data_IF_352080655392
#
_entry.id   IF_352080655392
#
_cell.length_a   1.000
_cell.length_b   1.000
_cell.length_c   1.000
_cell.angle_alpha   90.00
_cell.angle_beta   90.00
_cell.angle_gamma   90.00
#
_symmetry.space_group_name_H-M   'P 1'
#
loop_
_entity.id
_entity.type
_entity.pdbx_description
1 polymer ?
#
# COMPACT_ATOMS: atom_id res chain seq x y z
N UNK A 1 63.12 26.30 -77.96
CA UNK A 1 61.58 26.77 -78.05
C UNK A 1 61.40 25.98 -76.44
N UNK A 2 61.61 26.84 -75.50
CA UNK A 2 61.52 25.92 -74.40
C UNK A 2 59.79 26.25 -74.01
N UNK A 3 58.86 25.58 -74.00
CA UNK A 3 57.28 25.46 -74.03
C UNK A 3 57.43 25.57 -72.55
N UNK A 4 56.59 26.71 -72.44
CA UNK A 4 56.12 27.91 -70.61
C UNK A 4 54.99 27.08 -70.04
N UNK A 5 55.17 25.40 -69.90
CA UNK A 5 53.99 24.50 -69.51
C UNK A 5 53.80 25.06 -68.36
N UNK A 6 54.67 25.55 -67.58
CA UNK A 6 54.43 25.67 -65.80
C UNK A 6 53.21 27.64 -65.78
N UNK A 7 53.25 27.86 -66.91
CA UNK A 7 52.04 29.14 -66.67
C UNK A 7 50.34 28.38 -67.08
N UNK A 8 50.28 27.37 -67.85
CA UNK A 8 49.10 26.94 -68.15
C UNK A 8 48.70 25.84 -67.32
N UNK A 9 49.58 25.29 -66.24
CA UNK A 9 49.16 24.46 -64.89
C UNK A 9 48.77 25.32 -63.87
N UNK A 10 49.02 26.48 -63.71
CA UNK A 10 48.93 27.52 -62.51
C UNK A 10 47.60 28.12 -63.01
N UNK A 11 46.99 28.38 -64.26
CA UNK A 11 45.87 28.70 -64.50
C UNK A 11 44.64 27.72 -64.22
N UNK A 12 44.80 26.75 -64.82
CA UNK A 12 44.10 25.44 -64.70
C UNK A 12 43.95 24.88 -62.95
N UNK A 13 45.08 24.89 -62.42
CA UNK A 13 44.94 25.19 -60.58
C UNK A 13 43.88 25.85 -60.48
N UNK A 14 44.21 27.25 -60.36
CA UNK A 14 43.43 28.62 -60.17
C UNK A 14 41.87 28.46 -60.23
N UNK A 15 41.36 27.91 -61.56
CA UNK A 15 40.00 28.12 -62.16
C UNK A 15 39.41 26.90 -61.44
N UNK A 16 39.88 25.29 -60.76
CA UNK A 16 39.55 24.18 -59.89
C UNK A 16 39.22 24.79 -58.62
N UNK A 17 40.46 25.86 -58.19
CA UNK A 17 40.43 25.71 -56.78
C UNK A 17 39.21 26.93 -56.63
N UNK A 18 38.57 27.56 -57.01
CA UNK A 18 37.52 28.51 -57.65
C UNK A 18 35.94 27.61 -57.53
N UNK A 19 36.19 26.40 -59.10
CA UNK A 19 35.11 25.62 -58.62
C UNK A 19 34.82 24.66 -57.55
N UNK A 20 35.82 24.27 -56.68
CA UNK A 20 35.91 23.79 -55.70
C UNK A 20 35.26 24.51 -54.44
N UNK A 21 35.10 25.71 -54.13
CA UNK A 21 35.21 26.63 -53.58
C UNK A 21 33.84 26.74 -53.78
N UNK A 22 33.40 26.77 -54.79
CA UNK A 22 31.63 27.00 -55.16
C UNK A 22 30.73 25.44 -54.44
N UNK A 23 31.86 24.81 -54.40
CA UNK A 23 30.89 23.30 -54.57
C UNK A 23 30.75 22.98 -53.04
N UNK A 24 31.83 23.45 -52.15
CA UNK A 24 32.30 23.27 -50.65
C UNK A 24 30.64 24.20 -49.75
N UNK A 25 30.32 25.29 -51.00
CA UNK A 25 29.33 26.48 -50.12
C UNK A 25 28.32 25.56 -50.38
N UNK A 26 27.61 25.27 -51.23
CA UNK A 26 26.60 24.29 -51.79
C UNK A 26 25.97 23.26 -50.73
N UNK A 27 27.05 22.56 -50.18
CA UNK A 27 27.34 21.15 -49.26
C UNK A 27 27.21 21.34 -47.53
N UNK A 28 27.96 23.23 -47.60
CA UNK A 28 27.59 23.21 -46.26
C UNK A 28 26.21 23.62 -45.90
N UNK A 29 25.31 24.35 -47.21
CA UNK A 29 23.99 24.67 -46.75
C UNK A 29 22.98 23.45 -46.34
N UNK A 30 23.08 22.67 -47.14
CA UNK A 30 22.62 21.31 -47.36
C UNK A 30 23.01 20.88 -45.98
N UNK A 31 23.71 20.49 -45.31
CA UNK A 31 24.29 19.80 -44.37
C UNK A 31 23.45 20.74 -42.82
N UNK A 32 23.57 21.34 -42.84
CA UNK A 32 23.10 23.02 -42.35
C UNK A 32 21.47 22.17 -41.82
N UNK A 33 20.77 22.55 -43.19
CA UNK A 33 19.31 21.97 -43.39
C UNK A 33 18.80 20.02 -42.98
N UNK A 34 20.03 19.29 -43.18
CA UNK A 34 19.71 17.95 -42.62
C UNK A 34 19.89 17.98 -41.52
N UNK A 35 20.93 19.07 -40.68
CA UNK A 35 21.16 19.15 -39.10
C UNK A 35 19.34 19.66 -38.54
N UNK A 36 19.25 20.50 -38.92
CA UNK A 36 17.27 21.07 -38.58
C UNK A 36 16.01 19.92 -38.47
N UNK A 37 16.25 19.60 -39.34
CA UNK A 37 15.10 18.38 -39.79
C UNK A 37 16.06 17.26 -38.86
N UNK A 38 17.15 16.87 -38.38
CA UNK A 38 17.09 15.90 -37.43
C UNK A 38 16.98 16.38 -36.29
N UNK A 39 17.36 17.57 -35.53
CA UNK A 39 16.65 18.27 -34.46
C UNK A 39 14.92 18.55 -34.07
N UNK A 40 14.63 18.17 -35.35
CA UNK A 40 12.95 17.76 -35.27
C UNK A 40 12.47 16.64 -35.12
N UNK A 41 13.38 15.83 -35.59
CA UNK A 41 12.98 14.25 -35.21
C UNK A 41 13.07 13.54 -33.90
N UNK A 42 14.76 14.49 -33.45
CA UNK A 42 14.85 14.01 -32.17
C UNK A 42 13.72 14.36 -30.70
N UNK A 43 13.42 15.59 -31.49
CA UNK A 43 12.08 16.47 -30.58
C UNK A 43 11.06 15.31 -30.09
N UNK A 44 10.59 14.96 -31.50
CA UNK A 44 9.66 14.28 -31.59
C UNK A 44 9.64 12.93 -30.77
N UNK A 45 10.48 12.43 -31.29
CA UNK A 45 11.21 10.96 -30.16
C UNK A 45 11.21 11.25 -29.00
N UNK A 46 11.66 12.47 -28.80
CA UNK A 46 11.89 12.52 -26.67
C UNK A 46 10.60 12.93 -26.43
N UNK A 47 9.64 13.35 -27.16
CA UNK A 47 8.17 13.86 -26.61
C UNK A 47 7.34 12.61 -26.39
N UNK A 48 7.51 11.69 -27.33
CA UNK A 48 6.77 10.88 -27.43
C UNK A 48 7.62 9.84 -26.07
N UNK A 49 8.59 9.38 -26.03
CA UNK A 49 9.45 8.44 -25.36
C UNK A 49 8.92 9.14 -23.65
N UNK A 50 8.72 10.52 -23.91
CA UNK A 50 8.19 11.27 -22.46
C UNK A 50 6.83 11.23 -21.97
N UNK A 51 5.88 11.00 -23.21
CA UNK A 51 4.60 10.69 -23.40
C UNK A 51 4.45 8.67 -22.55
N UNK A 52 5.29 8.27 -23.25
CA UNK A 52 5.34 6.45 -23.09
C UNK A 52 5.86 6.32 -21.38
N UNK A 53 6.30 7.45 -20.59
CA UNK A 53 7.20 7.10 -19.70
C UNK A 53 5.95 7.46 -18.39
N UNK A 54 5.00 8.79 -18.99
CA UNK A 54 4.25 8.78 -17.85
C UNK A 54 2.97 7.84 -17.82
N UNK A 55 2.84 7.60 -18.84
CA UNK A 55 1.98 6.52 -19.13
C UNK A 55 2.35 5.12 -18.03
N UNK A 56 3.62 4.64 -18.84
CA UNK A 56 4.00 3.76 -17.81
C UNK A 56 3.97 3.50 -16.07
N UNK A 57 4.49 5.38 -15.67
CA UNK A 57 4.34 5.50 -14.51
C UNK A 57 3.08 5.31 -14.09
N UNK A 58 1.61 6.17 -14.65
CA UNK A 58 0.46 5.59 -14.08
C UNK A 58 0.13 4.22 -13.99
N UNK A 59 0.37 3.41 -14.90
CA UNK A 59 -0.02 1.97 -15.41
C UNK A 59 0.27 1.16 -14.18
N UNK A 60 2.02 1.51 -13.83
CA UNK A 60 2.66 0.83 -12.46
C UNK A 60 1.40 1.20 -11.64
N UNK A 61 1.29 2.37 -11.26
CA UNK A 61 0.61 2.72 -9.88
C UNK A 61 -0.78 2.53 -9.93
N UNK A 62 -1.43 1.73 -11.01
CA UNK A 62 -2.59 1.80 -11.03
C UNK A 62 -3.22 0.44 -10.45
N UNK A 63 -1.76 -0.80 -11.03
CA UNK A 63 -1.83 -1.85 -11.24
C UNK A 63 -1.65 -2.06 -9.24
N UNK A 64 -0.61 -1.69 -8.91
CA UNK A 64 -0.27 -1.49 -7.49
C UNK A 64 -1.60 -1.03 -6.60
N UNK A 65 -1.98 -0.39 -6.95
CA UNK A 65 -3.41 0.01 -6.44
C UNK A 65 -4.30 -1.23 -6.23
N UNK A 66 -4.62 -1.77 -7.41
CA UNK A 66 -5.46 -2.50 -7.76
C UNK A 66 -5.16 -4.10 -6.93
N UNK A 67 -3.76 -4.48 -7.00
CA UNK A 67 -3.18 -5.79 -6.43
C UNK A 67 -3.61 -5.37 -4.48
N UNK A 68 -3.20 -3.87 -3.97
CA UNK A 68 -4.04 -3.73 -2.44
C UNK A 68 -5.25 -3.85 -2.14
N UNK A 69 -5.88 -3.20 -3.15
CA UNK A 69 -7.13 -2.58 -3.30
C UNK A 69 -8.14 -4.08 -3.02
N UNK A 70 -7.90 -4.62 -4.38
CA UNK A 70 -8.77 -5.98 -4.39
C UNK A 70 -8.88 -6.89 -3.49
N UNK A 71 -8.17 -7.32 -2.43
CA UNK A 71 -7.59 -8.21 -1.39
C UNK A 71 -8.85 -7.79 -0.31
N UNK A 72 -8.34 -6.46 0.15
CA UNK A 72 -9.14 -5.41 1.28
C UNK A 72 -10.57 -6.08 0.68
N UNK A 73 -10.79 -5.30 -0.30
CA UNK A 73 -12.55 -5.86 -0.50
C UNK A 73 -12.75 -7.22 -0.45
N UNK A 74 -12.33 -7.85 -0.76
CA UNK A 74 -12.46 -9.30 -0.61
C UNK A 74 -13.06 -9.66 0.89
N UNK A 75 -12.29 -9.10 1.70
CA UNK A 75 -12.40 -9.67 2.92
C UNK A 75 -13.91 -9.17 3.50
N UNK A 76 -13.64 -7.88 3.38
CA UNK A 76 -14.83 -7.23 3.75
C UNK A 76 -16.52 -7.82 2.42
N UNK A 77 -16.32 -7.96 1.63
CA UNK A 77 -17.26 -8.80 1.03
C UNK A 77 -17.62 -10.31 1.76
N UNK A 78 -16.55 -10.80 2.51
CA UNK A 78 -16.82 -12.21 2.44
C UNK A 78 -16.97 -12.14 4.29
N UNK A 79 -16.98 -10.86 4.89
CA UNK A 79 -17.49 -10.70 5.91
C UNK A 79 -19.18 -10.26 6.30
N UNK A 80 -19.50 -9.60 4.62
CA UNK A 80 -21.20 -9.56 4.88
C UNK A 80 -21.76 -10.30 4.69
N UNK A 81 -20.97 -11.86 3.04
CA UNK A 81 -21.99 -12.67 3.07
C UNK A 81 -21.81 -13.53 4.00
N UNK A 82 -21.10 -13.92 4.88
CA UNK A 82 -20.80 -14.54 6.01
C UNK A 82 -22.19 -14.16 7.18
N UNK A 83 -22.50 -12.67 7.46
CA UNK A 83 -23.49 -12.13 8.23
C UNK A 83 -24.83 -12.29 7.63
N UNK A 84 -25.04 -12.22 6.26
CA UNK A 84 -26.24 -12.70 5.70
C UNK A 84 -27.14 -14.01 5.48
N UNK A 85 -26.03 -14.90 5.50
CA UNK A 85 -26.16 -16.34 5.75
C UNK A 85 -26.58 -16.29 7.23
N UNK A 86 -25.88 -15.88 8.02
CA UNK A 86 -26.08 -16.26 9.48
C UNK A 86 -27.49 -15.27 10.04
N UNK A 87 -27.81 -14.47 9.15
CA UNK A 87 -28.61 -13.43 9.59
C UNK A 87 -30.10 -14.35 10.15
N UNK A 88 -30.85 -15.19 9.44
CA UNK A 88 -31.89 -15.60 10.10
C UNK A 88 -31.39 -16.31 11.01
N UNK A 89 -30.33 -17.33 11.79
CA UNK A 89 -30.02 -17.58 12.48
C UNK A 89 -29.87 -16.68 14.30
N UNK A 90 -29.54 -15.76 13.49
CA UNK A 90 -29.21 -14.53 14.55
C UNK A 90 -30.50 -13.28 14.42
N UNK A 91 -31.19 -13.74 13.79
CA UNK A 91 -31.92 -12.38 13.98
C UNK A 91 -32.89 -11.94 14.86
N UNK A 92 -33.11 -13.14 15.43
CA UNK A 92 -33.52 -12.87 17.22
C UNK A 92 -32.98 -11.65 18.27
N UNK A 93 -31.76 -12.45 18.09
CA UNK A 93 -30.46 -11.51 18.49
C UNK A 93 -29.80 -9.78 17.71
N UNK A 94 -30.64 -9.92 16.25
CA UNK A 94 -30.11 -8.70 16.28
C UNK A 94 -31.65 -8.06 16.04
N UNK A 95 -32.26 -8.74 16.68
CA UNK A 95 -33.80 -7.76 16.87
C UNK A 95 -34.06 -7.25 18.12
N UNK A 96 -33.54 -8.30 19.65
CA UNK A 96 -33.11 -7.66 20.70
C UNK A 96 -32.02 -6.27 21.08
N UNK A 97 -31.39 -6.37 19.79
CA UNK A 97 -30.11 -5.34 20.23
C UNK A 97 -30.46 -4.14 19.42
N UNK A 98 -31.44 -4.15 18.29
CA UNK A 98 -32.66 -3.19 17.52
C UNK A 98 -33.42 -2.46 18.71
N UNK A 99 -34.33 -3.41 19.37
CA UNK A 99 -35.11 -2.98 20.27
C UNK A 99 -34.46 -2.78 21.51
N UNK A 100 -33.07 -2.48 22.14
CA UNK A 100 -32.33 -2.46 23.18
C UNK A 100 -32.21 -0.45 22.13
N UNK A 101 -31.52 -0.96 21.52
CA UNK A 101 -30.91 0.88 20.91
C UNK A 101 -32.36 1.64 20.75
N UNK A 102 -33.29 1.10 20.02
CA UNK A 102 -34.24 2.26 20.19
C UNK A 102 -34.89 2.34 21.23
N UNK A 103 -34.88 1.57 22.47
CA UNK A 103 -35.22 1.77 23.43
C UNK A 103 -34.27 2.77 24.30
N UNK A 104 -33.05 3.04 23.86
CA UNK A 104 -32.46 3.91 24.84
C UNK A 104 -31.78 4.88 24.20
N UNK A 105 -32.40 4.99 23.20
CA UNK A 105 -32.46 6.42 22.41
C UNK A 105 -33.24 7.38 23.90
N UNK A 106 -34.59 6.96 23.58
CA UNK A 106 -35.56 8.83 24.18
C UNK A 106 -34.97 8.39 25.83
N UNK A 107 -35.02 7.41 26.33
CA UNK A 107 -34.23 8.06 27.60
C UNK A 107 -32.98 9.14 27.90
N UNK A 108 -32.06 8.76 26.81
CA UNK A 108 -30.98 9.51 26.11
C UNK A 108 -31.04 11.14 26.15
N UNK A 109 -32.27 11.09 25.62
CA UNK A 109 -32.98 12.59 24.72
C UNK A 109 -33.04 13.16 26.28
N UNK A 110 -33.80 12.50 26.97
CA UNK A 110 -34.37 12.41 27.98
C UNK A 110 -33.51 13.37 29.49
N UNK A 111 -32.29 12.45 29.58
CA UNK A 111 -31.38 12.97 30.16
C UNK A 111 -30.58 13.93 29.84
N UNK A 112 -30.19 14.41 28.59
CA UNK A 112 -29.80 15.42 27.61
C UNK A 112 -30.62 16.41 27.84
N UNK A 113 -32.23 16.47 27.88
CA UNK A 113 -33.01 17.48 27.76
C UNK A 113 -32.89 17.70 29.83
N UNK A 114 -32.71 16.96 30.56
CA UNK A 114 -32.49 17.61 32.01
C UNK A 114 -31.26 18.50 32.29
N UNK A 115 -30.21 17.61 31.26
CA UNK A 115 -28.95 18.27 31.86
C UNK A 115 -28.72 19.85 31.02
N UNK A 116 -29.24 19.65 29.98
CA UNK A 116 -29.88 21.36 29.44
C UNK A 116 -30.39 22.77 30.31
N UNK A 117 -31.48 21.79 30.97
CA UNK A 117 -32.40 22.86 31.47
C UNK A 117 -31.65 22.87 33.18
N UNK A 118 -31.21 21.92 33.80
CA UNK A 118 -30.65 22.14 35.19
C UNK A 118 -28.68 22.38 35.47
N UNK A 119 -28.30 22.24 33.91
CA UNK A 119 -27.03 22.39 33.76
C UNK A 119 -25.95 21.85 35.19
N UNK A 120 -26.75 20.64 35.15
CA UNK A 120 -26.11 19.57 36.36
C UNK A 120 -25.00 18.05 36.19
N UNK A 121 -24.38 18.44 35.44
CA UNK A 121 -23.73 17.05 34.65
C UNK A 121 -24.06 15.93 34.62
N UNK A 122 -25.38 15.77 34.75
CA UNK A 122 -26.11 14.07 34.69
C UNK A 122 -25.60 12.93 34.26
N UNK A 123 -25.65 13.64 32.78
CA UNK A 123 -24.85 12.28 31.98
C UNK A 123 -24.13 12.04 31.95
N UNK A 124 -23.17 13.22 32.80
CA UNK A 124 -21.19 12.33 33.11
C UNK A 124 -21.46 11.60 33.99
N UNK A 125 -22.72 11.81 35.05
CA UNK A 125 -23.18 11.15 36.73
C UNK A 125 -23.26 9.99 35.89
N UNK A 126 -24.24 9.32 35.09
CA UNK A 126 -25.00 8.50 34.75
C UNK A 126 -24.12 7.53 33.93
N UNK A 127 -23.38 8.16 33.03
CA UNK A 127 -22.15 7.01 32.21
C UNK A 127 -21.30 7.03 33.11
N UNK A 128 -20.11 7.69 33.73
CA UNK A 128 -19.38 7.10 34.74
C UNK A 128 -19.78 6.71 36.06
N UNK A 129 -20.63 6.60 36.55
CA UNK A 129 -21.12 5.68 37.77
C UNK A 129 -22.13 4.91 37.26
N UNK A 130 -23.21 4.65 37.00
CA UNK A 130 -23.96 3.62 36.32
C UNK A 130 -23.60 2.70 35.19
N UNK A 131 -23.06 2.82 33.95
CA UNK A 131 -22.08 2.07 32.88
C UNK A 131 -20.57 2.02 33.49
N UNK A 132 -19.97 2.75 34.32
CA UNK A 132 -19.03 2.15 34.96
C UNK A 132 -18.72 0.79 35.26
N UNK A 133 -19.99 1.25 36.48
CA UNK A 133 -20.05 -0.03 37.73
C UNK A 133 -20.48 -1.24 37.35
N UNK A 134 -21.75 -0.94 35.97
CA UNK A 134 -22.29 -2.34 35.34
C UNK A 134 -20.90 -3.04 34.71
N UNK A 135 -20.52 -2.54 34.04
CA UNK A 135 -18.73 -2.88 33.47
C UNK A 135 -18.04 -3.20 34.68
N UNK A 136 -17.61 -2.75 35.39
CA UNK A 136 -17.29 -3.64 36.75
C UNK A 136 -17.22 -4.82 37.18
N UNK A 137 -18.86 -4.89 37.56
CA UNK A 137 -19.51 -5.98 37.42
C UNK A 137 -19.29 -7.20 36.56
N UNK A 138 -19.56 -6.94 35.25
CA UNK A 138 -19.24 -7.64 34.48
C UNK A 138 -17.92 -8.42 34.35
N UNK A 139 -17.15 -7.93 34.51
CA UNK A 139 -15.93 -8.14 34.33
C UNK A 139 -15.40 -9.06 35.88
N UNK A 140 -16.15 -8.99 36.60
CA UNK A 140 -16.02 -9.44 38.50
C UNK A 140 -16.89 -10.81 37.71
N UNK A 141 -18.07 -10.86 36.99
CA UNK A 141 -18.69 -12.23 37.13
C UNK A 141 -17.93 -12.81 35.58
N UNK A 142 -17.68 -12.53 35.27
CA UNK A 142 -16.45 -13.08 33.70
C UNK A 142 -15.57 -13.66 34.01
N UNK A 143 -14.78 -12.92 34.78
CA UNK A 143 -13.27 -13.29 35.20
C UNK A 143 -13.10 -14.34 36.05
N UNK A 144 -12.27 -15.35 35.63
CA UNK A 144 -11.80 -16.92 36.31
C UNK A 144 -11.38 -16.66 37.32
N UNK A 145 -10.93 -15.25 37.90
CA UNK A 145 -10.64 -14.88 39.23
C UNK A 145 -11.72 -13.80 40.28
N UNK A 146 -12.69 -13.79 39.69
CA UNK A 146 -14.15 -13.37 40.42
C UNK A 146 -15.31 -14.47 40.69
N UNK A 147 -16.33 -14.73 39.77
CA UNK A 147 -17.10 -15.77 40.12
C UNK A 147 -17.03 -17.16 38.89
N UNK A 148 -16.27 -16.78 37.91
CA UNK A 148 -15.82 -17.90 36.75
C UNK A 148 -16.58 -17.85 35.61
N UNK A 149 -17.73 -17.58 35.61
CA UNK A 149 -19.30 -18.09 34.90
C UNK A 149 -18.77 -17.90 33.10
N UNK A 150 -17.98 -17.07 32.97
CA UNK A 150 -17.80 -16.84 31.68
C UNK A 150 -19.12 -16.22 30.85
N UNK A 151 -20.18 -15.91 31.90
CA UNK A 151 -21.24 -14.83 31.26
C UNK A 151 -20.91 -13.99 31.78
N UNK A 152 -21.39 -13.05 30.43
CA UNK A 152 -21.52 -11.14 30.68
C UNK A 152 -23.05 -10.85 30.20
N UNK A 153 -23.33 -10.37 31.39
CA UNK A 153 -24.47 -9.73 31.77
C UNK A 153 -24.89 -8.27 30.97
N UNK A 154 -24.02 -7.78 30.71
CA UNK A 154 -24.40 -6.39 29.55
C UNK A 154 -24.20 -6.64 28.24
N UNK A 155 -23.13 -7.56 27.90
CA UNK A 155 -23.03 -8.16 26.61
C UNK A 155 -23.86 -9.59 26.47
N UNK A 156 -23.51 -9.68 24.99
CA UNK A 156 -24.27 -11.19 24.16
C UNK A 156 -23.18 -11.97 24.94
N UNK A 157 -23.52 -12.85 25.35
CA UNK A 157 -22.90 -14.38 25.36
C UNK A 157 -21.88 -15.09 24.55
N UNK A 158 -20.84 -15.27 24.69
CA UNK A 158 -19.56 -15.30 23.57
C UNK A 158 -19.92 -16.10 22.34
N UNK A 159 -20.91 -16.68 22.59
CA UNK A 159 -21.29 -18.30 21.22
C UNK A 159 -21.97 -17.49 20.89
N UNK A 160 -22.91 -15.99 20.19
CA UNK A 160 -24.00 -15.56 20.09
C UNK A 160 -22.84 -14.34 19.26
N UNK A 161 -21.79 -13.60 20.23
CA UNK A 161 -20.60 -12.80 19.48
C UNK A 161 -20.11 -13.52 19.24
N UNK A 162 -19.52 -14.49 18.58
CA UNK A 162 -18.51 -15.27 17.97
C UNK A 162 -19.22 -15.40 16.24
N UNK A 163 -20.84 -16.06 17.06
CA UNK A 163 -20.97 -16.88 15.14
C UNK A 163 -22.08 -15.53 14.53
N UNK A 164 -22.41 -14.44 15.53
CA UNK A 164 -23.58 -13.48 14.47
C UNK A 164 -22.79 -12.23 14.48
N UNK A 165 -21.76 -11.72 15.24
CA UNK A 165 -21.19 -10.16 15.61
C UNK A 165 -19.71 -10.10 15.02
N UNK A 166 -18.77 -11.39 15.19
CA UNK A 166 -17.44 -11.47 14.78
C UNK A 166 -17.48 -11.97 13.27
N UNK A 167 -16.41 -11.67 13.07
CA UNK A 167 -16.06 -12.09 11.44
C UNK A 167 -15.05 -12.84 11.33
N UNK A 168 -14.86 -14.27 10.63
CA UNK A 168 -13.93 -14.87 10.41
C UNK A 168 -13.17 -14.98 8.99
N UNK A 169 -12.83 -13.46 9.17
CA UNK A 169 -11.72 -13.74 8.05
C UNK A 169 -10.61 -14.13 8.81
N UNK A 170 -10.05 -14.84 7.60
CA UNK A 170 -8.43 -15.41 8.20
C UNK A 170 -7.69 -14.45 7.09
N UNK A 171 -6.60 -14.10 8.26
CA UNK A 171 -5.94 -12.79 8.03
C UNK A 171 -4.91 -13.45 7.03
N UNK A 172 -5.14 -12.38 5.55
CA UNK A 172 -4.17 -12.77 4.69
C UNK A 172 -2.72 -12.60 5.58
N UNK A 173 -2.54 -13.97 4.81
CA UNK A 173 -0.68 -14.00 5.88
C UNK A 173 0.24 -13.29 4.63
N UNK A 174 -0.18 -12.19 4.79
CA UNK A 174 1.34 -11.07 4.73
C UNK A 174 2.46 -12.15 4.83
N UNK A 175 2.82 -12.47 4.16
CA UNK A 175 4.63 -12.74 4.83
C UNK A 175 4.94 -11.91 5.17
N UNK A 176 5.15 -11.15 6.08
CA UNK A 176 5.76 -10.37 6.87
C UNK A 176 6.95 -10.92 6.86
N UNK A 177 8.01 -10.37 6.53
CA UNK A 177 9.11 -11.33 6.84
C UNK A 177 9.34 -11.30 8.39
N UNK A 178 9.49 -12.46 9.00
CA UNK A 178 8.85 -12.78 10.39
C UNK A 178 9.91 -11.72 10.84
N UNK A 179 9.65 -11.02 12.35
CA UNK A 179 10.24 -10.23 12.95
C UNK A 179 10.59 -11.46 14.16
N UNK A 180 10.79 -12.42 13.60
CA UNK A 180 11.73 -13.32 14.30
C UNK A 180 13.33 -13.24 13.94
N UNK A 181 13.68 -12.24 13.50
CA UNK A 181 15.12 -12.10 13.95
C UNK A 181 14.92 -10.63 14.18
N UNK A 182 14.40 -10.00 14.42
CA UNK A 182 14.87 -9.06 15.31
C UNK A 182 15.53 -8.89 16.79
N UNK A 183 15.08 -10.19 17.73
CA UNK A 183 15.29 -10.65 18.86
C UNK A 183 16.51 -11.39 18.70
N UNK A 184 17.03 -12.13 17.57
CA UNK A 184 18.15 -12.54 17.31
C UNK A 184 19.40 -11.60 16.84
N UNK A 185 19.03 -10.95 15.71
CA UNK A 185 19.88 -9.45 16.22
C UNK A 185 20.18 -9.00 17.01
N UNK A 186 19.67 -8.65 18.26
CA UNK A 186 19.89 -7.49 19.40
C UNK A 186 20.25 -8.86 20.45
N UNK A 187 19.72 -9.53 20.11
CA UNK A 187 21.19 -10.92 21.19
C UNK A 187 22.01 -10.62 20.62
N UNK A 188 23.08 -11.22 18.93
CA UNK A 188 24.23 -11.44 18.49
C UNK A 188 24.79 -10.17 18.38
N UNK A 189 24.16 -8.70 18.70
CA UNK A 189 24.45 -7.24 18.74
C UNK A 189 25.45 -7.41 20.29
N UNK A 190 24.57 -7.91 20.99
CA UNK A 190 25.20 -7.93 22.31
C UNK A 190 26.26 -8.77 23.19
N UNK A 191 26.41 -10.05 22.16
CA UNK A 191 27.12 -10.76 22.09
C UNK A 191 28.24 -10.49 21.44
N UNK A 192 27.97 -9.71 20.72
CA UNK A 192 29.58 -8.68 19.71
C UNK A 192 30.41 -8.39 20.48
N UNK A 193 29.41 -7.21 21.79
CA UNK A 193 29.99 -6.59 22.43
C UNK A 193 30.80 -7.00 23.54
N UNK A 194 30.09 -8.30 24.04
CA UNK A 194 31.30 -8.87 25.44
C UNK A 194 32.37 -9.67 24.80
N UNK A 195 32.61 -9.61 23.76
CA UNK A 195 33.92 -10.37 22.67
C UNK A 195 35.01 -9.36 22.12
N UNK A 196 35.57 -9.17 23.08
CA UNK A 196 36.92 -8.53 22.68
C UNK A 196 37.62 -9.41 21.77
N UNK A 197 37.67 -9.27 20.30
CA UNK A 197 38.53 -9.11 19.18
C UNK A 197 38.26 -9.31 17.84
N UNK A 198 38.74 -8.39 17.19
CA UNK A 198 38.56 -8.33 15.64
C UNK A 198 37.57 -8.81 14.78
N UNK A 199 36.84 -8.04 14.63
CA UNK A 199 36.08 -7.61 12.79
C UNK A 199 36.22 -8.87 12.01
N UNK A 200 35.14 -9.00 11.47
CA UNK A 200 35.18 -9.85 10.31
C UNK A 200 33.56 -8.77 9.78
N UNK A 201 33.65 -8.55 8.57
CA UNK A 201 32.28 -7.41 7.81
C UNK A 201 31.38 -8.74 7.56
N UNK A 202 30.22 -8.23 8.49
CA UNK A 202 28.53 -8.91 7.50
C UNK A 202 28.37 -7.73 6.31
N UNK A 203 28.62 -8.06 5.52
CA UNK A 203 27.92 -8.03 3.69
C UNK A 203 26.73 -8.58 4.04
N UNK A 204 25.85 -8.04 4.48
CA UNK A 204 24.15 -8.79 3.88
C UNK A 204 23.66 -8.54 2.31
N UNK A 205 24.08 -9.02 1.56
CA UNK A 205 23.57 -9.51 -0.15
C UNK A 205 22.15 -9.10 0.31
N UNK A 206 21.87 -8.14 -0.40
CA UNK A 206 19.93 -7.82 -0.63
C UNK A 206 19.70 -8.43 -2.03
N UNK A 207 20.37 -9.09 -2.71
CA UNK A 207 20.37 -10.12 -4.20
C UNK A 207 19.51 -11.07 -3.74
N UNK A 208 19.30 -11.69 -2.74
CA UNK A 208 18.64 -12.92 -2.44
C UNK A 208 17.08 -12.71 -2.01
N UNK A 209 16.75 -11.24 -1.89
CA UNK A 209 15.43 -10.74 -1.61
C UNK A 209 14.38 -11.03 -2.82
N UNK A 210 14.90 -10.88 -4.38
CA UNK A 210 13.87 -10.85 -5.18
C UNK A 210 13.68 -11.94 -6.15
N UNK A 211 14.78 -12.51 -5.47
CA UNK A 211 14.46 -14.35 -6.39
C UNK A 211 13.32 -14.95 -5.87
N UNK A 212 12.57 -15.03 -4.25
CA UNK A 212 11.94 -15.75 -3.91
C UNK A 212 10.43 -14.93 -4.03
N UNK A 213 9.79 -14.27 -5.01
CA UNK A 213 8.35 -13.80 -5.53
C UNK A 213 8.22 -14.53 -7.03
N UNK A 214 8.23 -15.85 -7.30
CA UNK A 214 8.14 -16.65 -7.89
C UNK A 214 6.40 -17.39 -7.64
N UNK A 215 5.45 -17.31 -8.27
CA UNK A 215 4.50 -17.41 -8.05
C UNK A 215 3.53 -19.00 -8.02
N UNK A 216 4.49 -20.47 -7.94
CA UNK A 216 4.25 -21.30 -8.35
C UNK A 216 3.73 -22.45 -7.49
N UNK A 217 4.06 -21.95 -6.55
CA UNK A 217 3.56 -23.16 -5.11
C UNK A 217 2.21 -22.41 -4.39
N UNK A 218 1.74 -22.56 -5.08
CA UNK A 218 0.41 -23.26 -4.31
C UNK A 218 -0.12 -24.50 -4.17
N UNK A 219 -0.35 -24.75 -2.59
CA UNK A 219 -0.12 -26.47 -2.50
C UNK A 219 -1.94 -26.22 -1.96
N UNK A 220 -2.33 -27.43 -2.73
CA UNK A 220 -4.03 -27.78 -2.88
C UNK A 220 -4.48 -28.00 -1.20
N UNK A 221 -5.33 -27.44 -1.10
CA UNK A 221 -6.22 -27.43 0.22
C UNK A 221 -7.16 -28.59 0.23
N UNK A 222 -6.79 -30.14 0.38
CA UNK A 222 -7.73 -30.78 0.73
C UNK A 222 -9.00 -30.10 1.83
N UNK A 223 -10.43 -30.95 1.12
CA UNK A 223 -11.80 -30.98 1.92
C UNK A 223 -11.40 -31.45 3.13
N UNK A 224 -12.01 -31.39 4.01
CA UNK A 224 -12.70 -31.65 5.13
C UNK A 224 -13.57 -30.33 5.84
#
# INVERSE_FOLDING_TARGET
>A
MGFNLGKAFRDVGKKLKKTFSGVTKTVDALTGLVNDVKMLINCTIAFFNFVVSLISYVWKSTIWFFIYFLPWIGQYFECIFQKIIFLPKCFFWYLLDSISWISYVPFRILFWIIDTIFNLGVEDFVNKYFWGTLEDLDKYIHDEKGLGTKIHIIHFPDSVTDKCYNCHIKPIRRKLPSTCDLNKKHNALVNCRKGGKSSKKCNVDLSAYFDSQNPTDVPNLGSE
#
